data_IF_699693406474
#
_entry.id   IF_699693406474
#
_cell.length_a   1.000
_cell.length_b   1.000
_cell.length_c   1.000
_cell.angle_alpha   90.00
_cell.angle_beta   90.00
_cell.angle_gamma   90.00
#
_symmetry.space_group_name_H-M   'P 1'
#
loop_
_entity.id
_entity.type
_entity.pdbx_description
1 polymer ?
#
# COMPACT_ATOMS: atom_id res chain seq x y z
N UNK A 1 39.84 61.15 31.62
CA UNK A 1 38.74 60.83 30.80
C UNK A 1 39.53 61.16 28.86
N UNK A 2 39.53 60.15 28.27
CA UNK A 2 39.15 59.83 27.13
C UNK A 2 39.37 58.53 26.46
N UNK A 3 37.81 58.23 26.76
CA UNK A 3 37.15 56.76 25.27
C UNK A 3 37.58 57.26 24.78
N UNK A 4 38.70 57.36 23.55
CA UNK A 4 38.74 57.63 22.15
C UNK A 4 38.21 56.38 21.68
N UNK A 5 36.61 56.63 21.16
CA UNK A 5 36.05 55.02 20.24
C UNK A 5 36.85 54.76 18.89
N UNK A 6 36.98 53.54 19.54
CA UNK A 6 37.13 52.61 18.48
C UNK A 6 36.41 52.26 17.37
N UNK A 7 35.54 53.09 16.69
CA UNK A 7 34.61 53.18 15.56
C UNK A 7 35.13 52.69 14.15
N UNK A 8 36.31 53.38 14.17
CA UNK A 8 37.57 52.48 12.70
C UNK A 8 37.69 50.75 13.19
N UNK A 9 37.70 50.32 14.54
CA UNK A 9 37.98 49.00 14.28
C UNK A 9 36.46 48.35 13.75
N UNK A 10 35.40 48.73 14.34
CA UNK A 10 34.21 48.35 14.44
C UNK A 10 33.28 48.10 12.99
N UNK A 11 34.60 49.30 12.10
CA UNK A 11 34.12 49.68 10.65
C UNK A 11 34.84 48.53 9.68
N UNK A 12 36.08 48.54 10.01
CA UNK A 12 37.13 47.40 9.78
C UNK A 12 36.32 46.05 9.97
N UNK A 13 36.08 45.58 11.02
CA UNK A 13 35.18 44.42 11.50
C UNK A 13 33.76 44.18 10.67
N UNK A 14 32.93 45.38 10.31
CA UNK A 14 31.71 44.84 9.62
C UNK A 14 32.33 44.92 8.23
N UNK A 15 33.27 45.36 7.70
CA UNK A 15 33.41 45.15 6.00
C UNK A 15 34.31 44.12 6.33
N UNK A 16 35.18 43.48 6.70
CA UNK A 16 35.61 41.83 7.09
C UNK A 16 34.44 40.70 6.82
N UNK A 17 33.28 41.11 7.63
CA UNK A 17 32.13 40.44 8.04
C UNK A 17 31.55 39.67 6.51
N UNK A 18 30.99 41.53 5.72
CA UNK A 18 30.32 41.80 4.52
C UNK A 18 31.23 41.05 3.48
N UNK A 19 32.62 40.92 3.63
CA UNK A 19 33.65 40.24 2.46
C UNK A 19 33.54 38.42 2.78
N UNK A 20 33.49 38.58 3.95
CA UNK A 20 33.61 36.61 4.59
C UNK A 20 32.06 36.29 3.56
N UNK A 21 30.99 37.15 3.60
CA UNK A 21 29.93 36.74 3.80
C UNK A 21 29.80 36.26 2.20
N UNK A 22 30.36 37.65 1.13
CA UNK A 22 30.31 37.37 0.19
C UNK A 22 31.23 36.08 -0.30
N UNK A 23 32.10 35.91 0.19
CA UNK A 23 33.54 34.76 -0.02
C UNK A 23 32.84 33.70 0.30
N UNK A 24 31.87 33.33 1.49
CA UNK A 24 30.91 32.37 1.73
C UNK A 24 29.59 31.93 0.77
N UNK A 25 29.12 32.84 0.21
CA UNK A 25 27.96 32.69 -0.72
C UNK A 25 28.60 32.31 -2.21
N UNK A 26 29.56 32.83 -2.39
CA UNK A 26 30.42 32.38 -3.77
C UNK A 26 30.57 31.32 -3.66
N UNK A 27 31.74 30.86 -2.67
CA UNK A 27 32.09 29.72 -2.47
C UNK A 27 30.58 28.40 -2.03
N UNK A 28 29.73 28.48 -1.36
CA UNK A 28 28.64 27.83 -1.37
C UNK A 28 28.24 27.45 -2.73
N UNK A 29 28.07 28.63 -4.07
CA UNK A 29 27.19 29.03 -5.07
C UNK A 29 28.63 27.86 -5.76
N UNK A 30 29.70 28.09 -5.96
CA UNK A 30 30.77 27.11 -7.02
C UNK A 30 31.00 25.76 -6.59
N UNK A 31 30.67 25.55 -5.06
CA UNK A 31 30.82 24.49 -4.42
C UNK A 31 30.07 23.65 -3.65
N UNK A 32 28.67 23.95 -4.13
CA UNK A 32 27.46 23.07 -4.16
C UNK A 32 27.75 21.33 -4.06
N UNK A 33 27.85 21.00 -3.12
CA UNK A 33 27.80 19.62 -2.59
C UNK A 33 29.08 18.75 -3.23
N UNK A 34 29.52 18.09 -2.59
CA UNK A 34 30.70 16.75 -2.38
C UNK A 34 30.38 15.92 -3.36
N UNK A 35 29.70 16.00 -4.60
CA UNK A 35 29.62 14.90 -5.17
C UNK A 35 29.61 15.10 -6.91
N UNK A 36 30.79 14.54 -7.30
CA UNK A 36 30.84 14.72 -8.81
C UNK A 36 29.63 13.89 -9.70
N UNK A 37 29.14 14.96 -9.90
CA UNK A 37 27.29 14.95 -10.38
C UNK A 37 27.73 14.83 -11.72
N UNK A 38 27.61 13.59 -12.91
CA UNK A 38 27.71 13.97 -14.32
C UNK A 38 25.75 14.36 -14.83
N UNK A 39 26.30 15.12 -15.71
CA UNK A 39 25.39 16.20 -16.70
C UNK A 39 24.73 15.05 -17.40
N UNK A 40 23.41 14.75 -17.63
CA UNK A 40 23.19 13.88 -18.92
C UNK A 40 21.38 14.82 -19.62
N UNK A 41 21.45 15.02 -21.11
CA UNK A 41 20.10 15.37 -21.26
C UNK A 41 19.28 14.39 -21.54
N UNK A 42 17.78 13.95 -21.57
CA UNK A 42 17.18 13.35 -21.87
C UNK A 42 16.19 14.42 -23.01
N UNK A 43 15.93 13.29 -24.22
CA UNK A 43 14.75 14.11 -25.15
C UNK A 43 13.67 13.19 -24.81
N UNK A 44 12.76 14.15 -24.73
CA UNK A 44 11.34 13.63 -24.59
C UNK A 44 10.27 13.96 -25.98
N UNK A 45 9.76 12.89 -26.48
CA UNK A 45 9.12 13.24 -27.54
C UNK A 45 7.75 13.25 -27.15
N UNK A 46 7.77 13.75 -26.18
CA UNK A 46 5.58 14.13 -25.81
C UNK A 46 5.77 14.81 -24.53
N UNK A 47 4.20 15.11 -23.94
CA UNK A 47 4.30 15.80 -23.04
C UNK A 47 5.18 15.48 -21.39
N UNK A 48 5.44 16.33 -20.91
CA UNK A 48 6.31 15.78 -19.94
C UNK A 48 5.72 16.57 -18.32
N UNK A 49 3.72 15.76 -18.63
CA UNK A 49 3.41 16.83 -17.42
C UNK A 49 3.45 16.31 -16.10
N UNK A 50 3.53 17.66 -15.45
CA UNK A 50 4.13 17.47 -13.88
C UNK A 50 5.72 17.43 -13.43
N UNK A 51 6.45 17.36 -14.46
CA UNK A 51 8.10 17.87 -14.41
C UNK A 51 8.95 19.24 -14.14
N UNK A 52 9.27 19.43 -13.19
CA UNK A 52 9.52 20.44 -12.76
C UNK A 52 11.16 20.50 -12.33
N UNK A 53 11.90 21.49 -12.50
CA UNK A 53 13.02 22.02 -11.77
C UNK A 53 13.19 21.71 -10.66
N UNK A 54 14.27 20.22 -10.33
CA UNK A 54 13.79 20.02 -9.25
C UNK A 54 13.33 18.77 -9.32
N UNK A 55 12.86 18.32 -10.36
CA UNK A 55 12.08 16.92 -10.13
C UNK A 55 13.59 15.54 -9.41
N UNK A 56 12.88 14.50 -8.56
CA UNK A 56 13.79 13.06 -8.58
C UNK A 56 13.85 12.72 -9.83
N UNK A 57 15.31 12.54 -9.71
CA UNK A 57 15.55 11.20 -10.85
C UNK A 57 15.84 9.88 -9.88
N UNK A 58 15.11 8.70 -10.49
CA UNK A 58 15.50 7.67 -9.91
C UNK A 58 15.98 6.80 -11.14
N UNK A 59 16.41 5.74 -10.40
CA UNK A 59 17.47 4.35 -11.70
C UNK A 59 16.81 3.33 -10.53
N UNK A 60 15.81 2.73 -11.33
CA UNK A 60 15.66 1.17 -10.50
C UNK A 60 14.70 1.31 -9.24
N UNK A 61 14.43 2.86 -9.34
CA UNK A 61 13.50 3.02 -7.96
C UNK A 61 14.20 3.88 -6.66
N UNK A 62 15.56 3.57 -7.19
CA UNK A 62 16.41 4.68 -5.96
C UNK A 62 16.86 5.97 -7.03
N UNK A 63 17.06 6.50 -5.62
CA UNK A 63 16.94 8.34 -6.24
C UNK A 63 18.73 8.30 -6.29
N UNK A 64 18.95 9.11 -7.49
CA UNK A 64 20.13 8.86 -8.09
C UNK A 64 20.73 10.58 -8.07
N UNK A 65 19.56 11.36 -8.13
CA UNK A 65 19.94 12.61 -8.99
C UNK A 65 18.59 13.14 -9.20
N UNK A 66 18.83 14.55 -9.73
CA UNK A 66 17.04 15.23 -9.87
C UNK A 66 18.13 16.33 -11.09
N UNK A 67 15.97 17.02 -11.58
CA UNK A 67 16.77 17.82 -12.97
C UNK A 67 16.85 18.96 -12.34
N UNK A 68 17.82 19.23 -13.29
CA UNK A 68 18.15 20.90 -12.86
C UNK A 68 17.71 21.30 -13.80
N UNK A 69 17.52 21.50 -15.30
CA UNK A 69 16.97 22.33 -16.20
C UNK A 69 15.75 21.53 -17.32
N UNK A 70 15.12 22.47 -17.64
CA UNK A 70 13.87 21.92 -18.96
C UNK A 70 14.13 23.38 -19.67
N UNK A 71 14.11 22.75 -21.22
CA UNK A 71 13.68 23.43 -22.79
C UNK A 71 13.26 22.44 -23.24
N UNK A 72 12.05 23.66 -24.20
CA UNK A 72 11.75 23.02 -25.58
C UNK A 72 12.75 23.63 -26.26
N UNK A 73 12.86 22.28 -27.34
CA UNK A 73 13.57 22.00 -28.21
C UNK A 73 13.21 23.09 -29.29
N UNK A 74 14.18 24.30 -29.66
CA UNK A 74 13.32 25.68 -30.91
C UNK A 74 12.99 24.96 -31.85
N UNK A 75 13.78 23.91 -32.35
CA UNK A 75 13.97 22.95 -33.94
C UNK A 75 12.37 22.38 -33.92
N UNK A 76 11.95 21.65 -33.05
CA UNK A 76 11.06 20.98 -32.63
C UNK A 76 10.37 21.06 -31.43
N UNK A 77 9.04 22.26 -30.94
CA UNK A 77 8.94 22.44 -29.72
C UNK A 77 7.62 21.49 -29.03
N UNK A 78 7.75 20.51 -30.06
CA UNK A 78 6.95 19.33 -29.29
C UNK A 78 7.94 18.39 -28.43
N UNK A 79 8.96 18.70 -28.76
CA UNK A 79 10.33 17.68 -27.72
C UNK A 79 10.91 18.66 -26.54
N UNK A 80 10.97 18.33 -25.64
CA UNK A 80 11.19 18.97 -24.08
C UNK A 80 12.58 18.11 -23.94
N UNK A 81 13.51 18.88 -23.55
CA UNK A 81 14.87 18.75 -23.42
C UNK A 81 14.69 18.91 -21.35
N UNK A 82 14.90 17.63 -20.96
CA UNK A 82 15.24 17.87 -19.84
C UNK A 82 16.83 18.02 -19.23
N UNK A 83 17.66 18.59 -18.77
CA UNK A 83 18.73 18.29 -18.20
C UNK A 83 19.34 17.84 -16.79
N UNK A 84 19.13 16.39 -16.66
CA UNK A 84 19.58 15.95 -15.10
C UNK A 84 21.31 15.86 -14.83
N UNK A 85 21.21 16.12 -13.19
CA UNK A 85 22.50 16.06 -12.75
C UNK A 85 22.35 14.52 -12.08
N UNK A 86 23.14 13.51 -12.38
CA UNK A 86 22.98 12.03 -11.43
C UNK A 86 24.67 11.97 -11.04
N UNK A 87 24.37 10.84 -9.90
CA UNK A 87 25.78 10.72 -9.25
C UNK A 87 26.62 9.83 -10.36
N UNK A 88 27.78 10.10 -10.20
CA UNK A 88 28.90 9.32 -11.20
C UNK A 88 28.97 7.75 -11.34
N UNK A 89 28.31 7.28 -10.06
CA UNK A 89 28.82 5.78 -9.66
C UNK A 89 27.38 5.22 -10.33
N UNK A 90 26.12 6.21 -10.52
CA UNK A 90 25.23 4.89 -11.32
C UNK A 90 25.49 4.57 -12.68
N UNK A 91 25.13 3.20 -12.97
CA UNK A 91 25.16 2.46 -14.29
C UNK A 91 24.40 3.21 -15.33
N UNK A 92 24.92 4.12 -16.05
CA UNK A 92 23.84 4.30 -17.67
C UNK A 92 24.26 3.98 -18.72
N UNK A 93 23.44 2.96 -18.81
CA UNK A 93 23.95 2.16 -20.47
C UNK A 93 23.42 2.77 -21.32
N UNK A 94 23.79 2.81 -22.67
CA UNK A 94 22.79 2.72 -23.86
C UNK A 94 21.26 2.14 -23.62
N UNK A 95 21.31 1.39 -23.52
CA UNK A 95 20.16 0.54 -23.56
C UNK A 95 19.02 0.98 -22.55
N UNK A 96 19.89 2.06 -21.53
CA UNK A 96 19.18 3.08 -20.48
C UNK A 96 17.59 3.53 -20.84
N UNK A 97 16.31 2.74 -20.53
CA UNK A 97 15.52 3.12 -20.34
C UNK A 97 14.56 4.61 -19.79
N UNK A 98 14.62 5.60 -20.40
CA UNK A 98 13.67 6.49 -19.42
C UNK A 98 12.11 6.73 -19.68
N UNK A 99 11.55 6.76 -18.46
CA UNK A 99 9.95 7.06 -18.34
C UNK A 99 9.48 8.19 -17.62
N UNK A 100 8.86 8.73 -17.32
CA UNK A 100 7.92 9.82 -16.34
C UNK A 100 7.01 9.07 -15.38
N UNK A 101 7.37 8.97 -13.99
CA UNK A 101 6.47 8.48 -12.94
C UNK A 101 5.74 9.55 -12.51
N UNK A 102 4.94 9.12 -11.60
CA UNK A 102 4.27 9.88 -10.89
C UNK A 102 4.73 9.41 -9.59
N UNK A 103 4.83 10.57 -8.83
CA UNK A 103 5.41 10.25 -7.44
C UNK A 103 4.17 10.24 -6.39
N UNK A 104 3.70 10.17 -5.64
CA UNK A 104 2.57 9.94 -4.32
C UNK A 104 1.52 10.63 -4.88
N UNK A 105 0.62 10.81 -3.64
CA UNK A 105 -0.82 10.97 -3.88
C UNK A 105 -1.38 12.08 -4.30
N UNK A 106 -0.25 13.08 -4.25
CA UNK A 106 -0.19 14.40 -4.58
C UNK A 106 0.15 15.10 -6.22
N UNK A 107 0.65 13.99 -7.16
CA UNK A 107 0.76 13.65 -8.58
C UNK A 107 2.41 14.30 -8.91
N UNK A 108 2.82 14.27 -8.13
CA UNK A 108 4.11 15.10 -8.04
C UNK A 108 5.02 14.18 -9.47
N UNK A 109 5.84 14.91 -10.88
CA UNK A 109 6.60 13.69 -11.91
C UNK A 109 8.25 13.75 -11.44
N UNK A 110 8.20 12.23 -11.68
CA UNK A 110 9.63 12.06 -11.69
C UNK A 110 10.62 11.26 -12.91
N UNK A 111 11.54 11.55 -12.90
CA UNK A 111 11.96 10.68 -14.59
C UNK A 111 12.50 9.22 -13.60
N UNK A 112 12.12 8.40 -14.41
CA UNK A 112 12.23 6.93 -13.92
C UNK A 112 13.23 6.54 -14.99
N UNK A 113 14.73 6.14 -14.81
CA UNK A 113 15.52 5.45 -15.76
C UNK A 113 15.55 3.78 -15.66
N UNK A 114 15.66 3.28 -15.89
CA UNK A 114 15.68 1.72 -15.82
C UNK A 114 16.93 1.42 -16.94
N UNK A 115 17.42 0.30 -16.01
CA UNK A 115 19.15 0.07 -16.73
C UNK A 115 18.07 -1.31 -17.51
N UNK A 116 19.37 -1.34 -18.76
CA UNK A 116 19.01 -2.77 -19.73
C UNK A 116 20.51 -4.07 -18.51
N UNK A 117 19.80 -5.09 -19.75
CA UNK A 117 20.71 -6.15 -18.94
C UNK A 117 22.04 -6.13 -19.50
N UNK A 118 23.06 -5.66 -20.10
CA UNK A 118 24.46 -5.81 -20.88
C UNK A 118 24.77 -4.33 -21.51
N UNK A 119 24.11 -3.39 -21.32
CA UNK A 119 25.19 -2.46 -22.41
C UNK A 119 26.51 -1.52 -21.23
N UNK A 120 27.51 -1.45 -22.67
CA UNK A 120 28.48 -0.27 -22.08
C UNK A 120 28.24 0.84 -21.85
N UNK A 121 28.62 1.01 -19.91
CA UNK A 121 28.34 2.51 -19.41
C UNK A 121 28.44 3.48 -20.81
N UNK A 122 27.56 4.48 -20.70
CA UNK A 122 27.53 5.44 -21.65
C UNK A 122 28.71 6.48 -20.60
N UNK A 123 29.99 7.23 -21.65
CA UNK A 123 30.41 8.26 -20.94
C UNK A 123 30.09 9.34 -20.67
N UNK A 124 29.84 10.18 -19.34
CA UNK A 124 29.94 11.23 -18.93
C UNK A 124 30.31 12.34 -19.94
N UNK A 125 29.18 13.20 -20.77
CA UNK A 125 29.84 14.00 -21.83
C UNK A 125 31.40 14.53 -21.47
N UNK A 126 32.26 15.02 -21.99
CA UNK A 126 33.78 15.75 -21.40
C UNK A 126 33.42 16.51 -22.92
N UNK A 127 32.65 17.90 -22.65
CA UNK A 127 32.33 18.92 -23.07
C UNK A 127 31.21 19.07 -24.49
N UNK A 128 30.62 20.79 -24.65
CA UNK A 128 29.53 21.36 -25.03
C UNK A 128 28.53 20.58 -26.01
N UNK A 129 28.06 19.05 -25.59
CA UNK A 129 27.32 18.63 -26.19
C UNK A 129 26.74 16.89 -25.19
N UNK A 130 26.04 17.14 -24.05
CA UNK A 130 26.14 15.86 -23.36
C UNK A 130 25.48 15.20 -23.98
N UNK A 131 25.45 13.68 -23.70
CA UNK A 131 24.69 12.24 -24.33
C UNK A 131 23.39 12.78 -24.06
N UNK A 132 22.60 12.25 -25.03
CA UNK A 132 20.73 12.48 -25.53
C UNK A 132 20.12 11.09 -25.42
N UNK A 133 19.33 10.95 -24.18
CA UNK A 133 18.89 9.72 -23.79
C UNK A 133 17.63 10.10 -24.70
N UNK A 134 16.98 8.85 -25.20
CA UNK A 134 15.69 9.44 -26.21
C UNK A 134 14.20 8.35 -25.03
N UNK A 135 13.69 8.61 -24.94
CA UNK A 135 12.26 8.48 -23.16
C UNK A 135 11.58 8.23 -24.63
N UNK A 136 10.93 7.34 -24.57
CA UNK A 136 9.37 6.21 -24.92
C UNK A 136 8.57 6.62 -24.24
N UNK A 137 7.92 7.73 -24.49
CA UNK A 137 6.62 8.43 -24.26
C UNK A 137 5.56 7.58 -24.46
N UNK A 138 4.44 7.15 -23.21
CA UNK A 138 3.96 5.97 -23.24
C UNK A 138 2.78 5.44 -22.27
N UNK A 139 3.80 5.33 -20.67
CA UNK A 139 2.91 5.67 -19.86
C UNK A 139 1.25 5.69 -19.08
N UNK A 140 0.99 6.70 -20.00
CA UNK A 140 -0.64 7.07 -19.62
C UNK A 140 -1.25 6.54 -21.05
N UNK A 141 -0.60 5.96 -22.15
CA UNK A 141 -1.77 5.48 -23.36
C UNK A 141 -1.75 4.05 -22.81
N UNK A 142 -1.25 3.44 -22.59
CA UNK A 142 -1.40 1.47 -22.24
C UNK A 142 -2.84 1.32 -21.48
N UNK A 143 -3.38 2.04 -20.61
CA UNK A 143 -4.38 1.90 -20.03
C UNK A 143 -5.33 1.81 -20.62
N UNK A 144 -5.39 2.63 -21.91
CA UNK A 144 -6.97 2.80 -22.63
C UNK A 144 -6.95 2.33 -23.83
N UNK A 145 -5.69 2.00 -24.26
CA UNK A 145 -5.38 0.58 -25.48
C UNK A 145 -6.05 -0.71 -24.77
N UNK A 146 -5.09 -0.78 -23.51
CA UNK A 146 -5.81 -2.21 -23.06
C UNK A 146 -7.01 -2.25 -22.74
N UNK A 147 -7.95 -1.40 -22.26
CA UNK A 147 -8.92 -1.21 -22.15
C UNK A 147 -10.20 -1.74 -23.60
N UNK A 148 -9.58 -0.54 -24.52
CA UNK A 148 -10.50 -1.11 -25.73
C UNK A 148 -10.15 -2.40 -26.56
N UNK A 149 -8.74 -3.22 -26.02
CA UNK A 149 -8.64 -4.30 -26.33
C UNK A 149 -9.77 -5.76 -25.65
N UNK A 150 -9.45 -5.48 -24.43
CA UNK A 150 -10.27 -6.03 -23.50
C UNK A 150 -12.10 -6.01 -23.88
N UNK A 151 -12.36 -4.70 -23.84
CA UNK A 151 -13.53 -4.23 -24.92
C UNK A 151 -14.03 -5.38 -26.00
N UNK A 152 -13.23 -5.22 -26.97
CA UNK A 152 -12.95 -6.26 -28.02
C UNK A 152 -12.96 -8.06 -28.09
N UNK A 153 -12.31 -8.35 -26.85
CA UNK A 153 -12.20 -9.44 -26.49
C UNK A 153 -13.57 -10.21 -26.36
N UNK A 154 -14.15 -9.19 -24.74
CA UNK A 154 -15.91 -9.35 -24.51
C UNK A 154 -16.54 -10.02 -25.92
N UNK A 155 -16.66 -8.68 -26.28
CA UNK A 155 -17.94 -8.98 -27.63
C UNK A 155 -17.71 -10.14 -28.71
N UNK A 156 -16.35 -10.43 -28.60
CA UNK A 156 -16.03 -11.68 -29.07
C UNK A 156 -16.65 -13.32 -28.01
N UNK A 157 -15.61 -12.77 -27.06
CA UNK A 157 -16.35 -14.23 -26.40
C UNK A 157 -17.96 -14.39 -25.69
N UNK A 158 -18.37 -13.04 -26.28
CA UNK A 158 -20.52 -13.16 -25.67
C UNK A 158 -20.80 -13.31 -26.94
N UNK A 159 -20.54 -13.27 -28.33
CA UNK A 159 -20.81 -13.46 -29.68
C UNK A 159 -20.51 -14.76 -29.82
N UNK A 160 -19.43 -15.28 -29.39
CA UNK A 160 -18.76 -16.63 -29.62
C UNK A 160 -19.88 -17.80 -28.85
N UNK A 161 -20.57 -17.45 -27.19
CA UNK A 161 -21.18 -18.21 -26.36
C UNK A 161 -22.51 -17.88 -26.88
N UNK A 162 -23.44 -16.72 -27.30
CA UNK A 162 -24.34 -16.54 -27.46
C UNK A 162 -25.59 -17.64 -27.71
N UNK A 163 -24.72 -19.03 -28.13
CA UNK A 163 -26.07 -19.73 -28.92
C UNK A 163 -25.99 -20.87 -27.13
N UNK A 164 -24.79 -21.29 -26.89
CA UNK A 164 -24.95 -21.68 -25.54
C UNK A 164 -25.37 -20.94 -24.16
N UNK A 165 -25.10 -20.29 -23.96
CA UNK A 165 -26.12 -18.85 -22.76
C UNK A 165 -27.72 -19.08 -23.36
N UNK A 166 -27.77 -19.10 -24.70
CA UNK A 166 -29.16 -19.12 -25.31
C UNK A 166 -29.47 -20.87 -24.39
N UNK A 167 -29.42 -21.73 -24.72
CA UNK A 167 -29.15 -22.80 -24.73
C UNK A 167 -29.01 -23.53 -23.35
N UNK A 168 -28.34 -22.80 -22.20
CA UNK A 168 -28.26 -22.59 -20.62
C UNK A 168 -29.88 -22.25 -20.37
N UNK A 169 -30.15 -21.17 -21.07
CA UNK A 169 -31.22 -20.42 -20.33
C UNK A 169 -32.33 -21.15 -20.65
N UNK A 170 -32.79 -21.64 -21.73
CA UNK A 170 -34.10 -22.66 -22.67
C UNK A 170 -33.90 -23.94 -21.41
N UNK A 171 -33.24 -24.29 -21.37
CA UNK A 171 -32.56 -25.62 -20.63
C UNK A 171 -33.50 -25.39 -18.87
N UNK A 172 -33.09 -24.03 -18.68
CA UNK A 172 -33.49 -23.25 -17.65
C UNK A 172 -34.79 -22.90 -17.09
N UNK A 173 -35.50 -22.73 -18.35
CA UNK A 173 -37.09 -22.64 -18.39
C UNK A 173 -37.56 -23.91 -18.51
N UNK A 174 -37.11 -25.09 -19.12
CA UNK A 174 -37.54 -26.37 -19.34
C UNK A 174 -37.55 -27.14 -18.15
N UNK A 175 -36.35 -26.88 -17.69
CA UNK A 175 -36.75 -27.22 -16.00
C UNK A 175 -37.44 -26.51 -15.11
N UNK A 176 -37.35 -25.15 -14.75
CA UNK A 176 -38.47 -24.36 -14.11
C UNK A 176 -39.53 -25.13 -14.29
N UNK A 177 -40.15 -25.13 -15.80
CA UNK A 177 -41.54 -25.49 -16.02
C UNK A 177 -41.69 -27.15 -15.66
N UNK A 178 -40.83 -28.16 -15.87
CA UNK A 178 -41.01 -29.16 -15.29
C UNK A 178 -41.35 -29.13 -13.49
N UNK A 179 -40.11 -28.88 -13.28
CA UNK A 179 -40.33 -28.03 -11.67
C UNK A 179 -41.73 -28.01 -11.44
N UNK A 180 -42.17 -26.99 -11.93
CA UNK A 180 -43.21 -25.98 -11.44
C UNK A 180 -44.68 -27.14 -11.86
N UNK A 181 -44.49 -27.83 -12.95
CA UNK A 181 -45.46 -29.00 -13.39
C UNK A 181 -45.52 -30.18 -12.20
N UNK A 182 -44.24 -30.42 -11.53
CA UNK A 182 -43.96 -31.83 -11.04
C UNK A 182 -43.85 -31.10 -9.10
N UNK A 183 -44.19 -29.70 -8.89
CA UNK A 183 -44.11 -29.24 -7.58
C UNK A 183 -45.27 -30.22 -6.45
N UNK A 184 -46.35 -30.21 -7.29
CA UNK A 184 -47.23 -31.10 -6.28
C UNK A 184 -46.93 -32.34 -5.39
N UNK A 185 -45.98 -32.68 -6.83
CA UNK A 185 -45.41 -34.27 -6.32
C UNK A 185 -43.79 -33.98 -5.01
N UNK A 186 -43.61 -33.04 -5.45
CA UNK A 186 -42.48 -32.73 -4.72
C UNK A 186 -42.60 -32.30 -3.33
N UNK A 187 -43.83 -31.68 -3.18
CA UNK A 187 -44.18 -31.25 -1.95
C UNK A 187 -44.97 -32.84 -1.08
N UNK A 188 -45.59 -33.59 -1.96
CA UNK A 188 -45.93 -34.67 -1.32
C UNK A 188 -44.99 -35.84 -0.89
N UNK A 189 -43.83 -35.90 -1.68
CA UNK A 189 -42.49 -36.34 -1.30
C UNK A 189 -41.60 -35.23 0.19
N UNK A 190 -42.16 -34.41 0.07
CA UNK A 190 -41.72 -33.75 1.66
C UNK A 190 -42.36 -33.96 2.50
N UNK A 191 -43.66 -33.56 2.29
CA UNK A 191 -44.61 -33.84 3.04
C UNK A 191 -44.50 -36.48 3.73
N UNK A 192 -43.70 -36.40 3.02
CA UNK A 192 -43.95 -37.67 2.91
C UNK A 192 -42.58 -38.19 3.96
N UNK A 193 -41.78 -37.28 3.57
CA UNK A 193 -40.09 -37.49 4.57
C UNK A 193 -40.38 -36.61 5.80
N UNK A 194 -41.14 -35.43 5.77
CA UNK A 194 -41.49 -34.95 6.77
C UNK A 194 -42.25 -36.06 7.78
N UNK A 195 -43.15 -37.18 7.56
CA UNK A 195 -43.84 -38.20 8.44
C UNK A 195 -43.29 -39.00 8.88
N UNK A 196 -42.38 -39.79 8.08
CA UNK A 196 -40.97 -40.25 7.95
C UNK A 196 -39.96 -39.76 8.93
N UNK A 197 -39.69 -39.16 9.25
CA UNK A 197 -38.13 -38.23 10.12
C UNK A 197 -38.75 -37.58 11.45
N UNK A 198 -40.12 -37.47 11.39
CA UNK A 198 -40.70 -37.19 12.56
C UNK A 198 -41.09 -35.91 12.66
N UNK A 199 -41.72 -34.92 11.90
CA UNK A 199 -42.13 -33.60 11.43
C UNK A 199 -42.48 -33.16 13.46
N UNK A 200 -41.69 -32.07 13.65
CA UNK A 200 -42.02 -31.12 14.62
C UNK A 200 -40.85 -31.30 15.82
N UNK A 201 -39.37 -30.63 15.87
CA UNK A 201 -38.69 -29.84 16.76
C UNK A 201 -38.34 -28.91 16.34
N UNK A 202 -38.46 -27.82 16.29
CA UNK A 202 -37.42 -26.45 15.90
C UNK A 202 -36.04 -26.59 15.43
N UNK A 203 -35.23 -26.05 14.57
CA UNK A 203 -33.90 -26.53 14.13
C UNK A 203 -33.39 -25.87 15.37
N UNK A 204 -32.97 -26.20 16.26
CA UNK A 204 -32.33 -26.12 16.85
C UNK A 204 -31.15 -25.07 17.27
N UNK A 205 -31.14 -24.24 17.36
CA UNK A 205 -30.56 -22.45 17.36
C UNK A 205 -29.28 -22.87 18.21
N UNK A 206 -28.15 -23.08 17.23
CA UNK A 206 -26.67 -23.75 17.82
C UNK A 206 -26.05 -22.65 19.00
N UNK A 207 -26.63 -23.11 20.09
CA UNK A 207 -25.88 -21.99 20.47
C UNK A 207 -24.40 -21.40 20.40
N UNK A 208 -24.53 -19.84 20.62
CA UNK A 208 -23.53 -18.89 20.15
C UNK A 208 -22.87 -18.43 21.84
N UNK A 209 -21.56 -18.97 22.09
CA UNK A 209 -20.88 -18.45 22.74
C UNK A 209 -19.53 -17.52 22.65
N UNK A 210 -19.56 -16.75 23.75
CA UNK A 210 -18.77 -15.45 23.97
C UNK A 210 -17.48 -15.74 24.87
N UNK A 211 -16.39 -15.17 24.74
CA UNK A 211 -15.50 -14.90 25.82
C UNK A 211 -16.01 -13.54 26.92
N UNK A 212 -15.08 -14.12 27.90
CA UNK A 212 -15.33 -12.96 29.41
C UNK A 212 -14.53 -12.12 29.06
N UNK A 213 -14.49 -10.92 29.13
CA UNK A 213 -13.12 -10.13 29.26
C UNK A 213 -12.66 -10.00 31.14
N UNK A 214 -11.65 -9.75 31.18
CA UNK A 214 -10.69 -9.83 32.26
C UNK A 214 -11.26 -8.65 33.30
N UNK A 215 -11.97 -9.68 34.65
CA UNK A 215 -13.07 -8.97 35.84
C UNK A 215 -11.72 -8.65 36.90
N UNK A 216 -10.91 -9.32 36.65
CA UNK A 216 -9.92 -9.26 38.10
C UNK A 216 -8.72 -9.01 37.33
N UNK A 217 -8.56 -7.18 37.76
CA UNK A 217 -7.26 -6.24 37.35
C UNK A 217 -6.60 -5.89 38.70
N UNK A 218 -5.47 -5.47 38.80
CA UNK A 218 -5.25 -4.97 39.68
C UNK A 218 -5.82 -2.97 39.84
N UNK A 219 -6.05 -2.35 41.11
CA UNK A 219 -6.75 -0.98 40.70
C UNK A 219 -6.00 -0.36 39.85
N UNK A 220 -6.66 0.47 38.55
CA UNK A 220 -6.02 1.85 38.60
C UNK A 220 -5.27 2.54 38.92
N UNK A 221 -4.16 3.07 38.12
CA UNK A 221 -2.94 4.55 38.57
C UNK A 221 -3.68 5.68 39.36
N UNK A 222 -3.23 6.14 40.29
CA UNK A 222 -3.74 6.88 40.37
C UNK A 222 -3.98 8.44 39.51
N UNK A 223 -2.98 8.60 38.65
CA UNK A 223 -3.03 9.01 37.35
C UNK A 223 -3.67 8.05 36.01
N UNK A 224 -4.39 8.35 35.03
CA UNK A 224 -4.37 7.92 34.28
C UNK A 224 -3.24 7.68 33.10
N UNK A 225 -2.83 7.03 32.73
CA UNK A 225 -1.38 6.97 31.71
C UNK A 225 -1.63 7.99 30.41
N UNK A 226 -1.16 8.87 29.91
CA UNK A 226 -1.61 9.73 28.73
C UNK A 226 -1.46 8.88 27.63
N UNK A 227 -0.40 7.67 27.45
CA UNK A 227 -0.98 6.78 26.25
C UNK A 227 -1.98 6.07 25.19
N UNK A 228 -1.63 5.87 24.23
CA UNK A 228 -2.94 5.46 23.40
C UNK A 228 -2.15 3.57 22.89
N UNK A 229 -3.29 2.99 23.56
CA UNK A 229 -2.58 1.29 22.94
C UNK A 229 -3.42 0.78 21.83
N UNK A 230 -2.60 0.39 21.10
CA UNK A 230 -3.63 -0.28 19.69
C UNK A 230 -3.23 -1.50 19.83
N UNK A 231 -4.17 -2.61 19.88
CA UNK A 231 -4.20 -3.83 19.96
C UNK A 231 -4.83 -4.11 18.58
N UNK A 232 -4.00 -4.85 17.94
CA UNK A 232 -4.40 -5.36 16.26
C UNK A 232 -5.05 -6.71 16.51
N UNK A 233 -5.46 -7.29 15.05
CA UNK A 233 -6.07 -8.46 15.01
C UNK A 233 -4.73 -9.63 16.07
N UNK A 234 -5.00 -10.37 16.40
CA UNK A 234 -4.16 -11.60 17.04
C UNK A 234 -3.89 -12.30 15.66
N UNK A 235 -2.39 -12.32 15.95
CA UNK A 235 -1.95 -13.54 14.81
C UNK A 235 -2.02 -14.91 15.09
N UNK A 236 -2.79 -16.33 14.80
CA UNK A 236 -2.79 -17.29 15.16
C UNK A 236 -2.80 -18.54 13.82
N UNK A 237 -2.38 -20.16 14.33
CA UNK A 237 -2.40 -21.07 13.28
C UNK A 237 -3.60 -21.03 12.51
N UNK A 238 -3.89 -21.37 11.35
CA UNK A 238 -5.16 -21.95 10.16
C UNK A 238 -6.13 -22.32 10.91
N UNK A 239 -5.59 -23.51 11.93
CA UNK A 239 -6.43 -24.37 12.79
C UNK A 239 -7.72 -23.74 13.85
N UNK A 240 -7.00 -22.12 13.93
CA UNK A 240 -7.63 -22.08 15.19
C UNK A 240 -7.98 -20.53 15.25
N UNK A 241 -8.20 -20.26 13.48
CA UNK A 241 -9.06 -19.09 12.66
C UNK A 241 -10.61 -19.37 12.38
N UNK A 242 -10.90 -20.17 13.23
CA UNK A 242 -12.13 -20.24 13.12
C UNK A 242 -13.17 -19.69 14.29
N UNK A 243 -14.70 -19.77 14.11
CA UNK A 243 -15.99 -19.93 14.79
C UNK A 243 -16.07 -20.87 15.67
N UNK A 244 -15.71 -22.60 15.42
CA UNK A 244 -16.01 -23.50 16.06
C UNK A 244 -14.98 -24.06 17.59
N UNK A 245 -15.73 -24.10 18.61
CA UNK A 245 -15.19 -24.44 19.97
C UNK A 245 -14.37 -25.75 19.75
N UNK A 246 -13.22 -25.68 20.16
CA UNK A 246 -11.94 -26.74 20.11
C UNK A 246 -11.98 -27.36 21.27
N UNK A 247 -12.49 -28.92 21.80
CA UNK A 247 -11.42 -29.45 22.64
C UNK A 247 -10.45 -30.19 22.40
N UNK A 248 -9.39 -29.87 23.44
CA UNK A 248 -8.10 -30.63 23.42
C UNK A 248 -8.73 -31.91 24.38
N UNK A 249 -8.64 -32.79 23.89
CA UNK A 249 -8.89 -34.63 24.77
C UNK A 249 -7.42 -34.77 25.24
N UNK A 250 -6.98 -35.59 26.30
CA UNK A 250 -5.74 -35.96 26.95
C UNK A 250 -4.89 -36.69 25.45
N UNK A 251 -5.66 -37.04 24.18
CA UNK A 251 -4.93 -37.70 23.60
C UNK A 251 -4.49 -36.69 22.23
N UNK A 252 -4.34 -35.20 22.68
CA UNK A 252 -3.58 -34.30 21.75
C UNK A 252 -4.54 -33.91 20.37
N UNK A 253 -5.78 -34.36 20.10
CA UNK A 253 -6.34 -34.20 18.82
C UNK A 253 -7.37 -33.22 19.40
N UNK A 254 -7.70 -32.09 18.08
CA UNK A 254 -8.33 -30.70 18.47
C UNK A 254 -9.72 -31.29 17.44
N UNK A 255 -11.29 -31.58 18.45
CA UNK A 255 -12.11 -31.86 17.90
C UNK A 255 -13.30 -30.83 18.35
N UNK A 256 -14.16 -30.61 17.34
CA UNK A 256 -14.82 -29.28 17.49
C UNK A 256 -16.19 -29.86 18.28
N UNK A 257 -16.45 -28.88 19.40
CA UNK A 257 -17.67 -29.38 19.76
C UNK A 257 -18.73 -29.52 19.13
N UNK A 258 -19.76 -30.58 18.89
CA UNK A 258 -20.97 -30.35 18.51
C UNK A 258 -21.35 -29.82 18.56
N UNK A 259 -22.51 -28.99 17.87
CA UNK A 259 -23.84 -27.92 18.21
C UNK A 259 -23.19 -26.41 19.51
N UNK A 260 -22.12 -26.32 18.95
CA UNK A 260 -21.35 -25.24 19.64
C UNK A 260 -20.78 -24.06 18.69
N UNK A 261 -20.65 -22.99 19.03
CA UNK A 261 -19.64 -22.39 18.34
C UNK A 261 -19.80 -21.02 19.01
N UNK A 262 -18.33 -20.33 18.31
CA UNK A 262 -18.19 -18.37 18.90
C UNK A 262 -18.85 -17.90 18.29
N UNK A 263 -19.61 -16.60 18.93
CA UNK A 263 -19.88 -15.50 18.20
C UNK A 263 -18.79 -14.77 16.81
N UNK A 264 -18.09 -15.14 16.58
CA UNK A 264 -16.54 -14.32 15.34
C UNK A 264 -15.96 -15.31 15.70
N UNK A 265 -15.01 -15.05 14.62
CA UNK A 265 -13.97 -16.46 14.54
C UNK A 265 -12.77 -15.96 15.78
N UNK A 266 -12.33 -17.08 16.59
CA UNK A 266 -11.56 -16.81 17.79
C UNK A 266 -10.34 -15.38 17.50
N UNK A 267 -10.15 -14.88 16.58
CA UNK A 267 -8.67 -13.53 16.92
C UNK A 267 -9.32 -12.72 17.04
N UNK A 268 -10.34 -12.28 16.03
CA UNK A 268 -11.21 -11.33 16.24
C UNK A 268 -12.13 -11.27 17.53
N UNK A 269 -12.58 -12.28 17.97
CA UNK A 269 -13.31 -12.51 19.63
C UNK A 269 -12.14 -12.23 20.71
N UNK A 270 -11.02 -12.65 20.68
CA UNK A 270 -9.90 -12.56 21.18
C UNK A 270 -9.35 -11.13 21.87
N UNK A 271 -9.40 -10.25 20.36
CA UNK A 271 -8.90 -8.99 20.35
C UNK A 271 -9.83 -8.29 21.00
N UNK A 272 -11.31 -8.50 20.76
CA UNK A 272 -12.30 -7.65 21.58
C UNK A 272 -12.58 -7.89 23.08
N UNK A 273 -12.11 -9.11 23.56
CA UNK A 273 -11.98 -9.42 24.95
C UNK A 273 -10.50 -8.92 25.64
N UNK A 274 -10.26 -8.64 24.73
CA UNK A 274 -8.72 -8.00 25.55
C UNK A 274 -8.59 -6.54 25.39
N UNK A 275 -9.18 -5.92 24.38
CA UNK A 275 -9.77 -4.49 24.09
C UNK A 275 -10.24 -3.97 25.46
N UNK A 276 -11.63 -4.54 25.24
CA UNK A 276 -12.95 -4.31 26.33
C UNK A 276 -11.74 -4.99 28.21
N UNK A 277 -10.92 -5.62 27.93
CA UNK A 277 -9.92 -5.60 29.69
C UNK A 277 -9.06 -5.26 29.86
N UNK A 278 -8.61 -3.86 28.72
CA UNK A 278 -7.93 -2.79 29.14
C UNK A 278 -9.05 -1.47 29.36
N UNK A 279 -9.56 -1.59 28.95
CA UNK A 279 -10.56 -0.45 28.83
C UNK A 279 -11.44 -0.43 30.35
N UNK A 280 -11.70 -1.78 31.01
CA UNK A 280 -12.52 -1.91 32.06
C UNK A 280 -11.57 -1.61 33.41
N UNK A 281 -10.21 -1.92 33.16
CA UNK A 281 -8.76 -1.68 33.88
C UNK A 281 -8.43 0.02 33.97
N UNK A 282 -8.51 0.63 33.09
CA UNK A 282 -8.35 1.79 32.94
C UNK A 282 -7.05 2.32 32.99
N UNK A 283 -6.22 1.25 31.90
CA UNK A 283 -4.56 1.55 32.04
C UNK A 283 -3.87 2.37 31.10
N UNK A 284 -5.02 2.95 29.91
CA UNK A 284 -4.57 4.06 29.09
C UNK A 284 -5.40 5.16 28.73
N UNK A 285 -5.38 6.04 28.14
CA UNK A 285 -6.42 7.17 27.64
C UNK A 285 -7.10 6.58 26.64
N UNK A 286 -6.91 5.74 25.96
CA UNK A 286 -7.87 5.05 24.71
C UNK A 286 -7.26 3.55 24.51
N UNK A 287 -8.02 2.59 24.35
CA UNK A 287 -7.55 1.54 23.88
C UNK A 287 -8.53 1.46 22.36
N UNK A 288 -7.61 0.77 21.09
CA UNK A 288 -8.57 0.67 19.72
C UNK A 288 -8.05 -0.28 19.42
N UNK A 289 -9.02 -0.27 18.15
CA UNK A 289 -8.81 -1.74 17.08
C UNK A 289 -7.65 -0.42 16.25
N UNK A 290 -6.94 -1.50 15.56
CA UNK A 290 -5.96 -0.78 14.33
C UNK A 290 -7.35 -0.39 13.07
N UNK A 291 -6.99 1.35 13.01
CA UNK A 291 -7.89 1.78 12.17
C UNK A 291 -7.22 2.31 11.38
N UNK A 292 -7.38 2.46 9.87
CA UNK A 292 -6.60 3.25 9.59
C UNK A 292 -6.25 4.96 10.01
N UNK A 293 -4.92 5.49 9.67
CA UNK A 293 -4.58 6.99 10.27
C UNK A 293 -5.20 6.79 11.91
N UNK A 294 -5.00 5.18 13.14
CA UNK A 294 -4.32 5.86 14.12
C UNK A 294 -3.23 5.31 14.49
N UNK A 295 -2.45 6.13 14.96
CA UNK A 295 -1.04 5.77 15.22
C UNK A 295 -1.02 5.71 16.99
N UNK A 296 -1.35 4.80 17.40
CA UNK A 296 -0.86 4.39 18.81
C UNK A 296 0.74 4.56 19.64
N UNK A 297 0.82 5.01 20.81
CA UNK A 297 2.52 5.24 21.20
C UNK A 297 2.58 3.69 21.24
N UNK A 298 1.77 2.93 21.84
CA UNK A 298 2.15 1.48 21.82
C UNK A 298 1.61 0.49 20.99
N UNK A 299 1.57 -0.60 20.69
CA UNK A 299 1.06 -1.68 19.66
C UNK A 299 1.15 -3.10 20.97
N UNK A 300 0.04 -3.72 21.37
CA UNK A 300 0.21 -4.75 21.72
C UNK A 300 0.10 -5.71 20.67
N UNK A 301 0.91 -6.73 20.07
CA UNK A 301 0.89 -7.60 19.08
C UNK A 301 1.09 -9.22 19.73
N UNK A 302 -0.26 -9.83 19.63
CA UNK A 302 -0.86 -11.10 20.01
C UNK A 302 -0.73 -12.14 19.18
N UNK A 303 0.00 -13.49 19.74
CA UNK A 303 0.08 -14.50 18.85
C UNK A 303 -0.07 -16.12 19.61
N UNK A 304 -1.60 -16.57 18.81
CA UNK A 304 -2.05 -17.36 19.54
C UNK A 304 -1.47 -18.78 19.38
N UNK A 305 -0.98 -19.58 20.12
CA UNK A 305 -0.41 -20.82 19.74
C UNK A 305 -1.32 -22.28 20.31
N UNK A 306 -2.25 -21.74 20.69
CA UNK A 306 -3.04 -22.79 21.22
C UNK A 306 -4.10 -22.25 21.85
N UNK A 307 -5.05 -22.61 21.86
CA UNK A 307 -6.69 -22.22 22.57
C UNK A 307 -7.61 -23.44 22.34
N UNK A 308 -8.29 -23.77 23.56
CA UNK A 308 -8.76 -24.86 23.72
C UNK A 308 -9.78 -24.73 24.93
N UNK A 309 -10.79 -25.58 25.10
CA UNK A 309 -11.70 -25.69 26.04
C UNK A 309 -10.94 -26.95 27.00
N UNK A 310 -10.52 -26.69 28.37
CA UNK A 310 -10.57 -27.61 28.92
C UNK A 310 -11.72 -28.54 29.76
N UNK A 311 -11.72 -29.72 29.84
CA UNK A 311 -13.14 -30.25 30.22
C UNK A 311 -12.30 -31.06 31.51
#
# INVERSE_FOLDING_TARGET
METRARYALIGLFMLAVILASFGFVYWLENKGGFTQRANYQIRFEGSVSGLLVGSTVLFNGIKVGEVTDLALNPEHPQQVIATVAVDRGTPIGTDTLVSIETQGLTGGAAVAMTGGSAAPPMAPGEGAAPPVLIAKAGAGQDWTQAARDAFQHIDGILSDNSESLHDAIANIDTFSDALARNSDKVDGILAGLERMTGGGTSQAEIPVYDLVAASTVPPPPAEVPSWLLVVPEPTTLMGFNTDKILLQPATGESVPVPHAKWSDNLPALFQEKVIQSFENAGYARSVSRTREGVTGDYQLLIDIRRFHVST
#
